data_IF_666383966803
#
_entry.id   IF_666383966803
#
_cell.length_a   1.000
_cell.length_b   1.000
_cell.length_c   1.000
_cell.angle_alpha   90.00
_cell.angle_beta   90.00
_cell.angle_gamma   90.00
#
_symmetry.space_group_name_H-M   'P 1'
#
loop_
_entity.id
_entity.type
_entity.pdbx_description
1 polymer ?
#
# COMPACT_ATOMS: atom_id res chain seq x y z
N UNK A 1 -16.19 -48.68 -45.86
CA UNK A 1 -15.54 -49.98 -45.47
C UNK A 1 -15.56 -50.50 -44.01
N UNK A 2 -14.85 -51.66 -44.26
CA UNK A 2 -15.45 -52.93 -43.37
C UNK A 2 -15.09 -52.69 -41.93
N UNK A 3 -15.33 -53.18 -40.62
CA UNK A 3 -15.14 -54.09 -39.58
C UNK A 3 -13.20 -53.87 -39.03
N UNK A 4 -14.00 -53.75 -37.36
CA UNK A 4 -13.73 -55.15 -36.54
C UNK A 4 -14.12 -54.43 -34.89
N UNK A 5 -15.25 -54.64 -34.47
CA UNK A 5 -15.22 -56.02 -33.10
C UNK A 5 -14.06 -56.36 -32.56
N UNK A 6 -13.32 -56.31 -31.19
CA UNK A 6 -14.33 -57.22 -30.22
C UNK A 6 -14.36 -56.54 -28.65
N UNK A 7 -15.46 -56.96 -27.71
CA UNK A 7 -15.77 -57.12 -26.55
C UNK A 7 -14.45 -57.77 -26.02
N UNK A 8 -14.17 -57.50 -24.48
CA UNK A 8 -15.39 -58.17 -23.34
C UNK A 8 -15.03 -57.86 -22.19
N UNK A 9 -15.49 -57.96 -21.10
CA UNK A 9 -15.29 -57.80 -19.39
C UNK A 9 -14.52 -59.12 -19.52
N UNK A 10 -14.19 -59.37 -17.65
CA UNK A 10 -14.55 -59.13 -16.66
C UNK A 10 -13.85 -59.61 -15.25
N UNK A 11 -14.55 -59.26 -14.28
CA UNK A 11 -14.56 -59.13 -12.76
C UNK A 11 -13.16 -60.24 -12.00
N UNK A 12 -12.40 -59.34 -11.30
CA UNK A 12 -12.68 -60.05 -9.63
C UNK A 12 -12.23 -61.41 -9.13
N UNK A 13 -11.31 -61.72 -8.16
CA UNK A 13 -11.46 -62.28 -6.93
C UNK A 13 -10.30 -62.52 -6.09
N UNK A 14 -10.06 -61.95 -4.54
CA UNK A 14 -9.10 -61.87 -3.73
C UNK A 14 -9.18 -63.59 -3.14
N UNK A 15 -8.46 -64.19 -2.43
CA UNK A 15 -8.30 -65.58 -2.09
C UNK A 15 -7.54 -65.31 -0.93
N UNK A 16 -7.99 -65.62 0.58
CA UNK A 16 -6.71 -65.63 1.72
C UNK A 16 -6.70 -67.36 1.64
N UNK A 17 -5.35 -67.97 2.48
CA UNK A 17 -5.89 -68.98 3.14
C UNK A 17 -4.55 -69.33 3.69
N UNK A 18 -4.67 -69.33 5.35
CA UNK A 18 -3.71 -69.82 5.90
C UNK A 18 -2.85 -71.08 6.24
N UNK A 19 -1.42 -71.27 6.66
CA UNK A 19 -1.07 -72.30 7.84
C UNK A 19 -0.33 -73.16 7.23
N UNK A 20 1.31 -73.61 7.40
CA UNK A 20 1.27 -74.65 8.40
C UNK A 20 2.84 -74.64 8.92
N UNK A 21 3.01 -74.89 10.33
CA UNK A 21 4.04 -74.67 10.63
C UNK A 21 4.70 -76.25 10.58
N UNK A 22 6.26 -75.99 10.40
CA UNK A 22 6.71 -77.47 10.90
C UNK A 22 8.48 -76.52 11.52
N UNK A 23 9.32 -76.82 12.48
CA UNK A 23 10.43 -76.84 13.41
C UNK A 23 11.45 -77.30 12.81
N UNK A 24 12.77 -76.56 13.12
CA UNK A 24 14.12 -76.91 12.25
C UNK A 24 15.31 -76.09 13.51
N UNK A 25 15.24 -76.46 14.52
CA UNK A 25 16.36 -75.98 15.46
C UNK A 25 18.18 -76.20 14.63
N UNK A 26 18.48 -74.68 14.89
CA UNK A 26 20.05 -74.73 15.00
C UNK A 26 20.39 -73.13 16.04
N UNK A 27 21.00 -73.99 17.06
CA UNK A 27 21.65 -72.72 17.92
C UNK A 27 23.09 -72.26 17.16
N UNK A 28 23.54 -71.30 17.37
CA UNK A 28 24.87 -70.37 17.26
C UNK A 28 24.65 -69.06 18.04
N UNK A 29 25.47 -69.63 19.47
CA UNK A 29 26.63 -68.81 20.30
C UNK A 29 26.92 -67.33 19.51
N UNK A 30 26.12 -66.53 20.19
CA UNK A 30 26.91 -64.89 19.64
C UNK A 30 27.23 -64.37 21.06
N UNK A 31 28.31 -64.09 21.72
CA UNK A 31 28.35 -63.31 22.93
C UNK A 31 27.83 -62.10 22.58
N UNK A 32 27.71 -61.38 23.85
CA UNK A 32 27.27 -59.93 23.79
C UNK A 32 28.17 -58.50 24.02
N UNK A 33 28.37 -58.43 23.03
CA UNK A 33 29.02 -56.67 22.72
C UNK A 33 28.11 -55.78 23.74
N UNK A 34 28.69 -54.82 24.84
CA UNK A 34 27.99 -54.10 25.73
C UNK A 34 27.71 -52.57 24.61
N UNK A 35 26.57 -52.83 24.61
CA UNK A 35 25.71 -51.19 24.42
C UNK A 35 26.07 -50.53 25.22
N UNK A 36 26.81 -48.93 24.96
CA UNK A 36 27.24 -48.03 25.52
C UNK A 36 26.02 -47.21 25.08
N UNK A 37 25.10 -46.86 26.10
CA UNK A 37 23.63 -46.66 26.38
C UNK A 37 24.31 -44.94 26.48
N UNK A 38 24.53 -44.13 25.52
CA UNK A 38 24.96 -42.54 25.45
C UNK A 38 23.37 -42.21 25.73
N UNK A 39 23.23 -42.01 26.99
CA UNK A 39 21.90 -41.08 27.30
C UNK A 39 22.54 -39.91 27.00
N UNK A 40 21.78 -39.58 25.89
CA UNK A 40 21.27 -37.96 25.41
C UNK A 40 20.64 -37.06 25.86
N UNK A 41 20.56 -36.63 27.37
CA UNK A 41 20.11 -35.48 28.09
C UNK A 41 19.62 -34.53 26.97
N UNK A 42 18.85 -34.92 26.14
CA UNK A 42 18.08 -33.10 25.23
C UNK A 42 17.69 -32.47 26.43
N UNK A 43 18.47 -31.83 27.04
CA UNK A 43 18.14 -30.91 27.82
C UNK A 43 17.05 -29.84 26.62
N UNK A 44 15.80 -30.05 27.21
CA UNK A 44 14.67 -29.75 26.53
C UNK A 44 14.72 -28.38 26.86
N UNK A 45 15.22 -27.06 26.70
CA UNK A 45 15.45 -25.99 27.21
C UNK A 45 14.06 -25.35 26.33
N UNK A 46 13.62 -24.57 27.67
CA UNK A 46 12.27 -24.00 27.30
C UNK A 46 12.51 -22.37 26.56
N UNK A 47 11.77 -21.87 25.45
CA UNK A 47 12.40 -20.60 25.12
C UNK A 47 12.18 -19.48 26.13
N UNK A 48 11.36 -20.13 26.96
CA UNK A 48 11.23 -19.10 28.41
C UNK A 48 12.49 -18.78 28.89
N UNK A 49 13.46 -19.45 28.79
CA UNK A 49 14.95 -19.87 29.24
C UNK A 49 16.11 -18.89 28.67
N UNK A 50 15.58 -17.83 27.65
CA UNK A 50 16.53 -17.76 26.89
C UNK A 50 16.59 -16.11 27.53
N UNK A 51 18.11 -15.49 27.32
CA UNK A 51 17.78 -13.97 28.17
C UNK A 51 17.07 -13.27 27.26
N UNK A 52 16.78 -11.87 27.82
CA UNK A 52 15.71 -10.92 27.21
C UNK A 52 16.15 -10.45 25.97
N UNK A 53 17.80 -9.96 25.87
CA UNK A 53 18.10 -9.79 24.85
C UNK A 53 17.76 -10.79 23.57
N UNK A 54 18.26 -11.84 23.75
CA UNK A 54 18.37 -12.57 22.58
C UNK A 54 16.62 -12.85 22.48
N UNK A 55 15.52 -12.70 22.80
CA UNK A 55 14.26 -12.84 22.75
C UNK A 55 13.76 -11.28 21.92
N UNK A 56 14.53 -9.99 22.16
CA UNK A 56 14.43 -9.15 21.81
C UNK A 56 14.87 -9.16 19.87
N UNK A 57 16.20 -9.49 19.75
CA UNK A 57 16.51 -9.88 18.81
C UNK A 57 15.80 -10.94 17.98
N UNK A 58 15.52 -11.68 18.47
CA UNK A 58 14.76 -13.19 17.76
C UNK A 58 12.77 -12.10 17.02
N UNK A 59 12.96 -12.00 18.10
CA UNK A 59 11.47 -10.69 17.86
C UNK A 59 11.59 -9.81 16.90
N UNK A 60 12.60 -9.14 16.42
CA UNK A 60 13.09 -8.31 15.69
C UNK A 60 12.85 -8.64 14.33
N UNK A 61 13.07 -9.82 13.99
CA UNK A 61 13.05 -10.08 12.41
C UNK A 61 11.23 -10.56 12.30
N UNK A 62 10.32 -10.33 13.26
CA UNK A 62 9.17 -10.26 13.16
C UNK A 62 8.46 -9.42 12.28
N UNK A 63 7.62 -9.72 11.22
CA UNK A 63 6.37 -8.88 10.62
C UNK A 63 6.23 -8.26 12.00
N UNK A 64 6.27 -6.79 11.45
CA UNK A 64 6.01 -5.67 12.25
C UNK A 64 4.33 -5.20 12.43
N UNK A 65 3.31 -6.23 11.50
CA UNK A 65 2.27 -6.26 11.03
C UNK A 65 1.36 -6.81 11.71
N UNK A 66 1.16 -8.33 11.13
CA UNK A 66 0.52 -9.32 12.11
C UNK A 66 1.05 -10.05 12.87
N UNK A 67 2.61 -10.59 12.78
CA UNK A 67 3.31 -11.05 13.35
C UNK A 67 3.93 -10.87 14.85
N UNK A 68 3.83 -9.24 14.91
CA UNK A 68 3.99 -8.78 16.37
C UNK A 68 2.74 -9.05 17.46
N UNK A 69 1.42 -8.57 16.92
CA UNK A 69 0.30 -8.35 16.85
C UNK A 69 0.31 -9.76 17.80
N UNK A 70 0.62 -10.92 17.06
CA UNK A 70 -0.25 -12.48 17.24
C UNK A 70 0.83 -12.75 18.64
N UNK A 71 2.34 -12.34 18.43
CA UNK A 71 3.65 -13.09 19.21
C UNK A 71 3.63 -12.05 20.72
N UNK A 72 2.54 -10.85 20.69
CA UNK A 72 2.34 -10.09 21.78
C UNK A 72 0.93 -10.44 22.64
N UNK A 73 -0.04 -12.02 22.29
CA UNK A 73 -0.64 -12.58 22.93
C UNK A 73 -0.31 -13.71 23.21
N UNK A 74 1.15 -14.16 23.25
CA UNK A 74 1.55 -15.31 24.06
C UNK A 74 1.67 -15.43 25.78
N UNK A 75 2.39 -14.91 25.75
CA UNK A 75 2.46 -14.22 27.64
C UNK A 75 2.94 -12.63 27.73
N UNK A 76 2.85 -11.85 28.30
CA UNK A 76 3.37 -10.89 29.50
C UNK A 76 4.57 -10.77 29.19
N UNK A 77 5.65 -11.57 29.14
CA UNK A 77 6.81 -11.52 28.85
C UNK A 77 6.87 -10.88 27.49
N UNK A 78 6.72 -11.69 26.44
CA UNK A 78 6.50 -11.35 24.81
C UNK A 78 6.14 -10.18 24.84
N UNK A 79 4.93 -10.04 25.06
CA UNK A 79 4.41 -8.89 25.14
C UNK A 79 4.76 -7.14 25.61
N UNK A 80 5.56 -7.27 26.35
CA UNK A 80 6.78 -5.90 26.58
C UNK A 80 8.12 -6.14 25.63
N UNK A 81 8.11 -7.17 25.79
CA UNK A 81 9.17 -7.58 24.65
C UNK A 81 9.74 -6.69 23.17
N UNK A 82 7.96 -7.31 22.40
CA UNK A 82 7.91 -6.92 21.33
C UNK A 82 7.60 -5.47 21.37
N UNK A 83 6.80 -4.85 22.38
CA UNK A 83 6.76 -3.01 22.71
C UNK A 83 8.00 -2.12 22.94
N UNK A 84 8.92 -3.19 23.44
CA UNK A 84 9.58 -3.00 23.45
C UNK A 84 10.66 -2.71 21.93
N UNK A 85 11.13 -3.76 21.32
CA UNK A 85 11.54 -4.21 19.95
C UNK A 85 10.60 -3.07 18.95
N UNK A 86 9.26 -2.84 19.25
CA UNK A 86 8.85 -2.04 18.31
C UNK A 86 9.07 -0.47 18.36
N UNK A 87 9.27 0.16 19.75
CA UNK A 87 9.80 1.38 20.03
C UNK A 87 10.99 1.94 19.75
N UNK A 88 12.18 0.63 19.71
CA UNK A 88 13.13 0.83 19.24
C UNK A 88 13.59 1.04 17.43
N UNK A 89 12.99 0.28 16.96
CA UNK A 89 12.53 0.07 15.45
C UNK A 89 11.85 1.44 15.47
N UNK A 90 11.02 2.04 15.97
CA UNK A 90 10.72 3.67 15.19
C UNK A 90 11.24 4.68 15.81
N UNK A 91 12.17 4.51 16.93
CA UNK A 91 13.35 5.52 17.15
C UNK A 91 14.62 5.58 16.16
N UNK A 92 15.18 3.94 15.91
CA UNK A 92 16.04 4.26 15.01
C UNK A 92 15.70 4.90 13.76
N UNK A 93 14.48 4.77 13.21
CA UNK A 93 14.04 5.01 11.82
C UNK A 93 13.95 6.57 11.97
N UNK A 94 13.13 6.76 12.70
CA UNK A 94 13.10 8.39 13.03
C UNK A 94 14.29 9.45 13.07
N UNK A 95 15.21 8.71 13.83
CA UNK A 95 17.01 8.86 14.09
C UNK A 95 17.29 9.09 12.54
N UNK A 96 17.15 7.71 11.76
CA UNK A 96 18.05 7.31 10.74
C UNK A 96 17.45 8.74 9.55
N UNK A 97 15.63 9.47 9.52
CA UNK A 97 15.30 10.11 8.74
C UNK A 97 15.97 11.32 8.90
N UNK A 98 16.09 11.63 10.02
CA UNK A 98 16.86 12.79 11.17
C UNK A 98 18.25 13.55 10.52
N UNK A 99 18.72 12.05 10.51
CA UNK A 99 20.43 12.11 10.22
C UNK A 99 20.74 11.83 8.78
N UNK A 100 19.55 11.71 7.94
CA UNK A 100 19.72 11.18 6.73
C UNK A 100 20.11 10.17 6.17
N UNK A 101 20.35 9.07 7.36
CA UNK A 101 21.36 7.65 7.17
C UNK A 101 20.00 6.81 6.71
N UNK A 102 19.31 6.98 5.41
CA UNK A 102 18.13 5.61 5.23
C UNK A 102 18.90 5.37 4.40
N UNK A 103 18.47 3.85 3.85
CA UNK A 103 19.38 2.73 3.38
C UNK A 103 18.27 2.28 2.28
N UNK A 104 18.51 2.21 1.33
CA UNK A 104 17.40 1.48 0.16
C UNK A 104 17.83 0.04 -0.10
N UNK A 105 17.12 -0.92 0.01
CA UNK A 105 16.83 -2.12 -0.35
C UNK A 105 16.16 -2.27 -1.54
N UNK A 106 16.49 -3.14 -2.54
CA UNK A 106 15.34 -3.70 -3.51
C UNK A 106 15.30 -5.18 -3.23
N UNK A 107 14.20 -5.90 -2.41
CA UNK A 107 13.37 -6.82 -2.12
C UNK A 107 12.65 -7.01 -3.47
N UNK A 108 13.08 -8.37 -4.38
CA UNK A 108 12.57 -9.38 -4.77
C UNK A 108 12.04 -10.79 -3.95
N UNK A 109 10.80 -11.39 -3.94
CA UNK A 109 10.37 -11.97 -3.26
C UNK A 109 10.19 -13.84 -3.98
N UNK A 110 10.33 -14.55 -4.26
CA UNK A 110 10.30 -15.20 -4.16
C UNK A 110 8.94 -15.90 -4.77
N UNK A 111 8.23 -15.12 -5.49
CA UNK A 111 6.59 -15.51 -5.17
C UNK A 111 6.22 -16.47 -6.38
N UNK A 112 5.44 -18.08 -6.00
CA UNK A 112 4.86 -18.28 -7.18
C UNK A 112 4.08 -17.90 -8.32
N UNK A 113 2.77 -16.65 -7.74
CA UNK A 113 2.24 -16.10 -8.36
C UNK A 113 2.66 -15.23 -9.43
N UNK A 114 1.81 -14.78 -10.67
CA UNK A 114 2.05 -13.16 -11.13
C UNK A 114 1.59 -11.97 -10.44
N UNK A 115 3.14 -11.03 -10.33
CA UNK A 115 3.30 -10.01 -9.62
C UNK A 115 2.27 -8.96 -10.73
N UNK A 116 1.81 -7.95 -10.26
CA UNK A 116 1.25 -6.81 -10.62
C UNK A 116 2.18 -6.29 -12.22
N UNK A 117 1.47 -5.91 -12.91
CA UNK A 117 1.95 -5.59 -14.17
C UNK A 117 2.55 -4.41 -14.06
N UNK A 118 3.79 -4.18 -14.99
CA UNK A 118 4.25 -2.74 -14.96
C UNK A 118 3.14 -1.53 -14.73
N UNK A 119 3.24 -0.37 -14.67
CA UNK A 119 2.16 0.34 -14.81
C UNK A 119 2.96 1.86 -14.08
N UNK A 120 2.62 2.89 -14.82
CA UNK A 120 2.72 4.36 -13.91
C UNK A 120 1.04 4.82 -13.88
N UNK A 121 1.21 6.31 -13.05
CA UNK A 121 -0.12 6.63 -12.73
C UNK A 121 -1.21 5.67 -11.81
N UNK A 122 -0.82 5.07 -11.64
CA UNK A 122 -1.45 4.24 -10.45
C UNK A 122 -1.94 4.64 -9.53
N UNK A 123 -3.19 4.53 -8.95
CA UNK A 123 -4.05 5.01 -7.27
C UNK A 123 -3.31 3.61 -5.94
N UNK A 124 -3.06 4.39 -5.31
CA UNK A 124 -2.62 3.76 -4.09
C UNK A 124 -3.18 4.20 -2.85
N UNK A 125 -3.05 3.13 -1.62
CA UNK A 125 -3.77 3.59 -0.32
C UNK A 125 -3.30 2.29 0.51
N UNK A 126 -2.82 2.92 1.55
CA UNK A 126 -2.91 1.83 2.56
C UNK A 126 -4.02 1.40 4.18
N UNK A 127 -4.62 0.36 3.98
CA UNK A 127 -5.33 -0.23 4.85
C UNK A 127 -5.60 -0.80 5.86
N UNK A 128 -5.50 0.36 6.70
CA UNK A 128 -4.91 -0.60 8.25
C UNK A 128 -5.82 -1.85 8.72
N UNK A 129 -7.13 -1.87 9.05
CA UNK A 129 -7.75 -3.16 9.33
C UNK A 129 -7.38 -4.50 8.83
N UNK A 130 -6.48 -4.84 7.79
CA UNK A 130 -5.91 -5.87 7.12
C UNK A 130 -4.32 -5.76 6.92
N UNK A 131 -3.96 -4.49 7.27
CA UNK A 131 -2.20 -4.29 7.04
C UNK A 131 -2.05 -4.37 5.32
N UNK A 132 -2.81 -4.02 4.80
CA UNK A 132 -2.45 -4.11 3.20
C UNK A 132 -2.64 -3.20 2.37
N UNK A 133 -1.53 -2.84 1.53
CA UNK A 133 -1.60 -1.60 0.35
C UNK A 133 -2.58 -2.15 -0.72
N UNK A 134 -3.16 -1.29 -1.13
CA UNK A 134 -4.37 -1.79 -2.51
C UNK A 134 -3.64 -0.46 -3.48
N UNK A 135 -3.52 -0.97 -5.01
CA UNK A 135 -3.27 -0.48 -5.81
C UNK A 135 -4.38 -0.45 -7.12
N UNK A 136 -4.82 0.48 -7.85
CA UNK A 136 -5.93 0.50 -8.69
C UNK A 136 -5.60 0.78 -9.85
N UNK A 137 -5.59 0.03 -10.82
CA UNK A 137 -5.78 1.19 -11.81
C UNK A 137 -3.97 1.83 -12.57
N UNK A 138 -4.19 2.32 -13.04
CA UNK A 138 -3.11 3.11 -14.12
C UNK A 138 -2.71 2.17 -15.71
N UNK A 139 -1.25 2.78 -15.86
CA UNK A 139 -1.43 2.61 -17.45
C UNK A 139 -0.08 2.23 -17.62
N UNK A 140 -0.35 1.23 -18.39
CA UNK A 140 1.13 0.82 -19.57
C UNK A 140 1.88 1.60 -20.36
N UNK A 141 3.38 2.13 -20.03
CA UNK A 141 4.63 2.44 -20.70
C UNK A 141 4.51 1.94 -22.25
N UNK A 142 3.55 2.04 -23.00
CA UNK A 142 2.98 1.68 -24.52
C UNK A 142 2.25 3.08 -25.53
N UNK A 143 2.70 3.16 -26.41
CA UNK A 143 2.07 4.32 -27.05
C UNK A 143 0.39 4.93 -26.82
N UNK A 144 -0.29 3.59 -26.53
CA UNK A 144 -1.58 3.59 -26.49
C UNK A 144 -2.06 4.04 -24.83
N UNK A 145 -0.94 4.03 -23.95
CA UNK A 145 -1.59 3.98 -22.43
C UNK A 145 -2.25 3.18 -22.51
N UNK A 146 -2.11 2.52 -23.07
CA UNK A 146 -3.41 1.36 -22.29
C UNK A 146 -3.83 1.36 -20.93
N UNK A 147 -4.80 1.57 -20.38
CA UNK A 147 -5.01 2.04 -18.66
C UNK A 147 -5.80 0.74 -18.49
N UNK A 148 -5.20 0.50 -16.97
CA UNK A 148 -5.83 -0.58 -16.03
C UNK A 148 -7.16 -0.23 -15.45
N UNK A 149 -8.49 -1.45 -15.34
CA UNK A 149 -9.12 -1.47 -13.85
C UNK A 149 -8.74 -2.40 -12.87
N UNK A 150 -7.59 -3.06 -12.69
CA UNK A 150 -7.54 -4.36 -11.76
C UNK A 150 -7.44 -3.38 -10.38
N UNK A 151 -7.53 -4.10 -9.93
CA UNK A 151 -7.26 -3.99 -8.15
C UNK A 151 -6.30 -4.89 -7.80
N UNK A 152 -5.25 -4.37 -7.28
CA UNK A 152 -4.18 -5.51 -6.66
C UNK A 152 -4.40 -5.15 -4.73
N UNK A 153 -3.76 -6.45 -4.40
CA UNK A 153 -3.70 -5.48 -2.86
C UNK A 153 -2.39 -6.92 -2.06
N UNK A 154 -1.34 -5.81 -2.11
CA UNK A 154 0.06 -6.23 -1.02
C UNK A 154 -0.05 -6.95 0.13
N UNK A 155 -0.42 -7.85 0.37
CA UNK A 155 -0.62 -7.97 2.03
C UNK A 155 1.07 -7.67 2.72
N UNK A 156 0.83 -6.73 3.68
CA UNK A 156 2.09 -6.31 4.54
C UNK A 156 3.11 -7.44 4.78
N UNK A 157 1.94 -8.41 5.53
CA UNK A 157 2.85 -9.53 6.32
C UNK A 157 3.35 -10.63 5.74
N UNK A 158 2.62 -11.19 4.81
CA UNK A 158 3.00 -12.06 3.73
C UNK A 158 4.14 -11.96 2.45
N UNK A 159 3.79 -10.13 2.61
CA UNK A 159 4.15 -9.60 1.14
C UNK A 159 4.23 -10.37 -0.18
N UNK A 160 2.84 -10.55 -0.62
CA UNK A 160 2.49 -11.02 -1.49
C UNK A 160 1.12 -10.48 -2.23
N UNK A 161 1.50 -10.54 -3.46
CA UNK A 161 0.52 -9.55 -4.26
C UNK A 161 -1.00 -10.72 -4.13
N UNK A 162 -1.78 -10.20 -4.02
CA UNK A 162 -2.89 -10.97 -4.28
C UNK A 162 -4.18 -9.93 -5.05
N UNK A 163 -4.79 -10.76 -6.55
CA UNK A 163 -5.99 -9.81 -6.98
C UNK A 163 -7.16 -10.00 -6.59
N UNK A 164 -7.63 -9.29 -5.75
CA UNK A 164 -9.31 -9.54 -5.15
C UNK A 164 -9.87 -9.58 -6.71
N UNK A 165 -10.86 -10.49 -6.72
CA UNK A 165 -11.99 -10.77 -8.21
C UNK A 165 -13.05 -10.14 -7.49
N UNK A 166 -12.86 -8.57 -7.67
CA UNK A 166 -14.33 -8.11 -6.79
C UNK A 166 -15.81 -8.04 -7.91
N UNK A 167 -16.97 -8.08 -7.37
CA UNK A 167 -17.74 -8.09 -7.55
C UNK A 167 -18.83 -6.56 -7.95
N UNK A 168 -19.71 -6.53 -8.19
CA UNK A 168 -20.71 -4.92 -8.58
C UNK A 168 -20.46 -3.82 -9.38
N UNK A 169 -20.36 -2.78 -8.89
CA UNK A 169 -20.39 -1.47 -10.02
C UNK A 169 -19.21 -1.56 -10.24
N UNK A 170 -18.15 -1.92 -10.72
CA UNK A 170 -16.63 -1.71 -11.16
C UNK A 170 -16.27 -0.72 -12.20
N UNK A 171 -14.98 0.11 -11.62
CA UNK A 171 -14.73 1.48 -12.50
C UNK A 171 -14.28 1.01 -13.63
N UNK A 172 -14.37 2.46 -14.62
CA UNK A 172 -13.76 2.54 -15.76
C UNK A 172 -12.02 1.80 -15.62
N UNK A 173 -11.39 1.27 -16.86
CA UNK A 173 -9.99 1.55 -16.79
C UNK A 173 -9.51 3.15 -16.69
N UNK A 174 -8.53 3.52 -15.41
CA UNK A 174 -8.14 4.51 -15.45
C UNK A 174 -6.51 4.69 -15.15
N UNK A 175 -6.16 5.90 -15.33
CA UNK A 175 -5.45 6.06 -14.60
C UNK A 175 -4.79 8.05 -14.26
N UNK A 176 -4.38 8.10 -13.38
CA UNK A 176 -4.14 9.57 -12.50
C UNK A 176 -5.74 9.54 -11.52
N UNK A 177 -6.31 9.21 -11.71
CA UNK A 177 -7.06 8.99 -10.37
C UNK A 177 -6.58 8.88 -8.87
N UNK A 178 -7.24 9.57 -7.84
CA UNK A 178 -6.85 9.20 -6.74
C UNK A 178 -7.89 7.87 -5.69
N UNK A 179 -7.14 7.55 -4.71
CA UNK A 179 -7.54 6.36 -3.93
C UNK A 179 -7.47 6.59 -2.21
N UNK A 180 -7.99 7.02 -1.53
CA UNK A 180 -8.26 7.47 -0.04
C UNK A 180 -8.96 6.34 0.62
N UNK A 181 -8.59 5.98 1.93
CA UNK A 181 -9.38 5.32 2.96
C UNK A 181 -10.08 6.37 3.66
N UNK A 182 -11.38 6.10 3.57
CA UNK A 182 -12.29 6.31 4.83
C UNK A 182 -13.31 5.01 5.33
N UNK A 183 -13.33 5.32 7.39
CA UNK A 183 -13.74 4.15 7.80
C UNK A 183 -13.29 2.82 6.69
N UNK A 184 -13.94 2.02 6.86
CA UNK A 184 -13.82 0.47 5.93
C UNK A 184 -13.75 0.44 4.59
N UNK A 185 -13.94 1.43 3.96
CA UNK A 185 -14.02 1.76 2.39
C UNK A 185 -13.00 2.38 1.76
N UNK A 186 -12.31 1.84 0.07
CA UNK A 186 -11.72 2.59 -0.67
C UNK A 186 -12.46 3.38 -1.68
N UNK A 187 -12.24 4.75 -1.32
CA UNK A 187 -12.85 5.57 -1.89
C UNK A 187 -12.15 5.66 -3.30
N UNK A 188 -12.73 5.42 -4.52
CA UNK A 188 -11.88 6.44 -5.71
C UNK A 188 -12.54 7.43 -6.70
N UNK A 189 -11.62 7.83 -6.89
CA UNK A 189 -12.02 9.44 -7.88
C UNK A 189 -11.22 10.31 -8.73
N UNK A 190 -12.44 10.23 -9.90
CA UNK A 190 -11.61 11.11 -11.05
C UNK A 190 -11.24 9.89 -12.07
N UNK A 191 -9.99 10.54 -12.55
CA UNK A 191 -8.98 9.74 -13.35
C UNK A 191 -9.24 9.95 -14.67
N UNK A 192 -8.41 9.52 -15.41
CA UNK A 192 -8.18 9.31 -17.59
C UNK A 192 -8.04 8.39 -17.89
N UNK A 193 -8.33 8.22 -19.33
CA UNK A 193 -8.10 6.93 -19.99
C UNK A 193 -7.67 7.07 -21.64
N UNK A 194 -7.06 6.56 -22.05
CA UNK A 194 -6.83 6.79 -23.70
C UNK A 194 -8.07 6.30 -23.79
N UNK A 195 -9.53 6.32 -24.87
CA UNK A 195 -10.12 5.10 -25.68
C UNK A 195 -9.03 4.58 -26.85
N UNK A 196 -10.06 3.53 -27.40
CA UNK A 196 -9.15 3.10 -28.22
C UNK A 196 -8.94 3.91 -29.03
N UNK A 197 -7.43 3.49 -30.80
CA UNK A 197 -6.54 4.58 -30.90
C UNK A 197 -7.61 4.11 -32.74
N UNK A 198 -8.59 3.74 -32.50
CA UNK A 198 -9.73 3.35 -33.67
C UNK A 198 -10.92 3.85 -32.81
N UNK A 199 -11.69 5.01 -33.51
CA UNK A 199 -11.85 5.79 -34.59
C UNK A 199 -10.28 6.34 -34.28
N UNK A 200 -9.35 7.18 -35.22
CA UNK A 200 -8.51 8.08 -34.87
C UNK A 200 -8.21 9.11 -34.43
N UNK A 201 -7.76 9.83 -33.23
CA UNK A 201 -8.38 11.15 -32.72
C UNK A 201 -9.42 11.53 -31.73
N UNK A 202 -9.78 10.35 -31.05
CA UNK A 202 -10.29 10.40 -30.40
C UNK A 202 -9.69 11.17 -29.00
N UNK A 203 -10.51 12.00 -28.49
CA UNK A 203 -9.92 12.61 -26.83
C UNK A 203 -10.22 11.55 -25.74
N UNK A 204 -8.75 12.76 -25.07
CA UNK A 204 -8.92 12.20 -23.96
C UNK A 204 -9.87 11.86 -23.09
N UNK A 205 -10.43 10.62 -22.23
CA UNK A 205 -11.77 11.08 -21.73
C UNK A 205 -11.43 10.85 -20.26
N UNK A 206 -11.86 11.96 -19.38
CA UNK A 206 -11.53 12.10 -18.22
C UNK A 206 -13.18 11.84 -17.11
N UNK A 207 -12.59 11.41 -15.92
CA UNK A 207 -13.91 10.82 -15.26
C UNK A 207 -13.98 11.71 -14.35
N UNK A 208 -15.04 11.98 -13.60
CA UNK A 208 -15.80 12.67 -12.29
C UNK A 208 -16.41 11.78 -11.45
N UNK A 209 -16.31 10.13 -11.76
CA UNK A 209 -17.34 9.25 -11.20
C UNK A 209 -16.62 9.01 -9.72
N UNK A 210 -16.86 8.57 -8.58
CA UNK A 210 -16.67 8.09 -7.46
C UNK A 210 -17.17 6.85 -7.46
N UNK A 211 -16.13 6.04 -7.19
CA UNK A 211 -16.22 4.73 -6.69
C UNK A 211 -15.63 3.94 -5.03
N UNK A 212 -16.49 3.39 -4.65
CA UNK A 212 -15.80 2.76 -3.37
C UNK A 212 -15.97 1.58 -3.59
N UNK A 213 -14.84 0.55 -2.81
CA UNK A 213 -14.76 -0.13 -2.86
C UNK A 213 -15.30 -1.00 -1.28
N UNK A 214 -15.64 -1.70 -1.13
CA UNK A 214 -15.47 -2.59 0.13
C UNK A 214 -14.34 -3.68 0.82
N UNK A 215 -13.23 -3.55 1.39
CA UNK A 215 -12.23 -5.01 1.15
C UNK A 215 -13.17 -6.16 1.98
N UNK A 216 -14.07 -5.62 2.74
CA UNK A 216 -14.25 -6.95 3.37
C UNK A 216 -15.72 -7.55 3.11
N UNK A 217 -15.95 -6.80 2.17
CA UNK A 217 -17.15 -7.59 0.85
C UNK A 217 -16.66 -7.70 -0.30
N UNK A 218 -15.38 -7.91 -0.45
CA UNK A 218 -15.36 -7.63 -2.00
C UNK A 218 -16.20 -7.26 -3.41
N UNK A 219 -16.58 -5.90 -2.58
CA UNK A 219 -17.68 -5.34 -3.59
C UNK A 219 -17.38 -3.63 -4.23
N UNK A 220 -16.92 -3.67 -5.52
CA UNK A 220 -17.17 -2.06 -5.32
C UNK A 220 -18.48 -1.46 -5.75
N UNK A 221 -18.89 -0.57 -5.45
CA UNK A 221 -20.21 0.36 -5.65
C UNK A 221 -19.69 2.09 -6.45
N UNK A 222 -20.63 2.34 -7.34
CA UNK A 222 -20.40 3.51 -8.11
C UNK A 222 -21.62 4.74 -7.17
N UNK A 223 -20.78 5.79 -6.72
CA UNK A 223 -21.61 6.85 -6.05
C UNK A 223 -22.30 7.64 -7.22
N UNK A 224 -23.04 8.06 -7.36
CA UNK A 224 -24.06 9.01 -8.20
C UNK A 224 -23.92 10.25 -7.22
N UNK A 225 -23.58 10.93 -7.85
CA UNK A 225 -23.71 12.56 -6.98
C UNK A 225 -24.10 13.89 -7.86
N UNK A 226 -24.35 14.95 -7.47
CA UNK A 226 -24.81 16.15 -8.19
C UNK A 226 -24.16 16.99 -7.91
N UNK A 227 -23.78 18.12 -8.83
CA UNK A 227 -23.09 18.83 -8.65
C UNK A 227 -21.35 19.59 -8.29
N UNK A 228 -20.81 18.21 -8.43
CA UNK A 228 -19.44 17.75 -8.32
C UNK A 228 -18.70 18.73 -9.19
N UNK A 229 -17.30 18.06 -8.68
CA UNK A 229 -16.01 18.97 -9.70
C UNK A 229 -16.22 18.78 -11.07
N UNK A 230 -15.58 19.26 -12.36
CA UNK A 230 -15.67 18.64 -13.66
C UNK A 230 -14.84 17.37 -14.03
N UNK A 231 -14.65 16.54 -14.63
CA UNK A 231 -14.32 15.20 -14.95
C UNK A 231 -12.71 16.11 -14.97
N UNK A 232 -12.03 15.24 -14.01
CA UNK A 232 -10.08 15.72 -13.90
C UNK A 232 -9.49 14.22 -13.63
N UNK A 233 -8.27 14.39 -13.59
CA UNK A 233 -7.12 14.00 -13.05
C UNK A 233 -5.62 14.47 -12.93
N UNK A 234 -5.02 13.27 -12.06
CA UNK A 234 -4.02 14.15 -11.44
C UNK A 234 -3.67 15.22 -10.57
N UNK A 235 -5.03 15.18 -9.87
CA UNK A 235 -5.69 15.77 -8.68
C UNK A 235 -5.04 15.55 -7.82
N UNK A 236 -5.15 15.56 -6.66
CA UNK A 236 -4.46 14.73 -5.24
C UNK A 236 -5.85 15.09 -4.67
N UNK A 237 -5.92 14.13 -3.28
CA UNK A 237 -6.88 13.86 -2.44
C UNK A 237 -6.61 13.67 -0.86
N UNK A 238 -7.18 13.87 -0.03
CA UNK A 238 -6.97 13.56 1.01
C UNK A 238 -8.42 13.35 2.00
N UNK A 239 -8.92 12.76 3.39
CA UNK A 239 -9.84 12.48 4.07
C UNK A 239 -9.38 13.46 5.35
N UNK A 240 -9.78 13.99 6.21
CA UNK A 240 -9.93 14.63 6.77
C UNK A 240 -11.16 14.44 7.63
N UNK A 241 -11.14 14.12 8.65
CA UNK A 241 -12.21 13.32 9.22
C UNK A 241 -13.52 12.99 8.42
N UNK A 242 -14.86 13.50 7.82
CA UNK A 242 -15.72 12.77 6.88
C UNK A 242 -15.84 13.46 5.60
N UNK A 243 -14.72 14.38 5.61
CA UNK A 243 -14.58 15.18 4.72
C UNK A 243 -13.21 14.38 3.51
N UNK A 244 -13.80 14.10 2.24
CA UNK A 244 -12.74 14.34 1.27
C UNK A 244 -12.21 15.31 0.38
N UNK A 245 -11.41 16.03 0.68
CA UNK A 245 -10.60 17.54 0.35
C UNK A 245 -9.76 17.19 -1.40
N UNK A 246 -10.29 17.37 -2.28
CA UNK A 246 -9.73 17.39 -3.39
C UNK A 246 -9.12 18.68 -3.85
N UNK A 247 -7.86 18.86 -4.57
CA UNK A 247 -7.44 20.23 -5.19
C UNK A 247 -6.82 19.99 -6.21
N UNK A 248 -6.76 20.71 -7.24
CA UNK A 248 -6.16 20.82 -8.67
C UNK A 248 -6.54 19.89 -9.65
N UNK A 249 -5.82 19.47 -10.46
CA UNK A 249 -5.83 18.40 -11.39
C UNK A 249 -6.08 19.18 -12.70
N UNK A 250 -5.14 18.18 -13.79
CA UNK A 250 -6.24 18.37 -15.51
C UNK A 250 -7.43 18.05 -15.36
N UNK A 251 -8.18 19.45 -16.57
CA UNK A 251 -9.42 18.85 -16.76
C UNK A 251 -9.50 18.45 -18.25
N UNK A 252 -8.39 18.17 -18.94
CA UNK A 252 -7.84 17.97 -20.46
C UNK A 252 -7.92 19.02 -20.72
N UNK A 253 -7.56 18.99 -22.38
CA UNK A 253 -7.38 20.33 -23.07
C UNK A 253 -6.35 21.18 -22.98
N UNK A 254 -5.18 20.48 -21.72
CA UNK A 254 -3.89 21.49 -21.41
C UNK A 254 -4.81 22.67 -19.87
N UNK A 255 -6.02 22.15 -19.99
CA UNK A 255 -6.78 23.15 -18.70
C UNK A 255 -6.25 22.40 -17.39
N UNK A 256 -5.28 23.08 -16.28
CA UNK A 256 -5.26 22.67 -15.32
C UNK A 256 -6.38 23.42 -14.40
N UNK A 257 -6.34 23.33 -12.90
CA UNK A 257 -7.74 23.81 -12.08
C UNK A 257 -6.72 23.82 -10.94
N UNK A 258 -7.11 24.96 -10.10
CA UNK A 258 -6.23 25.13 -8.24
C UNK A 258 -7.48 25.32 -7.65
N UNK A 259 -8.96 24.73 -8.27
CA UNK A 259 -10.16 24.69 -7.11
C UNK A 259 -9.82 23.91 -6.21
N UNK A 260 -10.31 23.99 -5.16
CA UNK A 260 -10.48 23.34 -3.91
C UNK A 260 -12.20 22.48 -3.73
N UNK A 261 -12.11 21.09 -3.99
CA UNK A 261 -13.68 20.72 -4.00
C UNK A 261 -13.55 19.66 -2.33
N UNK A 262 -14.84 19.81 -1.95
CA UNK A 262 -15.25 18.80 -0.77
C UNK A 262 -16.17 17.99 -0.78
N UNK A 263 -15.95 16.82 -0.94
CA UNK A 263 -16.82 15.56 -0.39
C UNK A 263 -17.40 15.32 0.62
N UNK A 264 -18.68 15.79 1.57
CA UNK A 264 -18.94 15.01 2.15
C UNK A 264 -18.91 13.62 2.19
N UNK A 265 -18.38 12.69 2.92
CA UNK A 265 -18.39 11.58 2.69
C UNK A 265 -19.66 10.33 3.77
N UNK A 266 -20.28 11.32 4.18
CA UNK A 266 -21.68 10.60 4.94
C UNK A 266 -22.91 10.85 3.72
N UNK A 267 -22.60 12.43 3.48
CA UNK A 267 -24.09 12.73 2.46
C UNK A 267 -24.13 12.29 1.12
N UNK A 268 -22.68 12.38 0.98
CA UNK A 268 -22.07 11.81 -0.92
C UNK A 268 -22.20 13.64 -1.48
N UNK A 269 -22.12 14.14 -0.79
CA UNK A 269 -22.26 15.71 -1.22
C UNK A 269 -21.47 16.78 -1.56
N UNK A 270 -21.26 17.05 -2.35
CA UNK A 270 -19.74 18.16 -3.27
C UNK A 270 -20.37 19.27 -2.51
N UNK A 271 -18.72 20.34 -2.18
CA UNK A 271 -19.54 21.61 -1.84
C UNK A 271 -18.00 22.47 -2.18
N UNK A 272 -18.12 23.60 -2.80
CA UNK A 272 -16.83 24.24 -2.63
C UNK A 272 -17.12 25.49 -1.65
N UNK A 273 -15.72 25.08 -0.91
CA UNK A 273 -15.12 26.10 0.31
C UNK A 273 -15.28 27.60 -0.34
N UNK A 274 -15.54 28.59 0.79
CA UNK A 274 -15.31 29.90 0.61
C UNK A 274 -13.81 30.21 1.12
N UNK A 275 -12.96 30.36 0.06
CA UNK A 275 -11.93 30.76 0.18
C UNK A 275 -10.63 31.82 -0.11
N UNK A 276 -9.93 32.57 0.69
CA UNK A 276 -9.61 34.40 0.77
C UNK A 276 -8.15 33.56 0.52
N UNK A 277 -7.68 34.84 0.07
CA UNK A 277 -5.94 35.39 -0.22
C UNK A 277 -5.46 34.79 -1.17
N UNK A 278 -4.28 34.25 -1.71
CA UNK A 278 -3.58 34.21 -2.77
C UNK A 278 -3.89 32.82 -3.10
N UNK A 279 -3.70 32.07 -3.94
CA UNK A 279 -4.08 30.32 -4.19
C UNK A 279 -2.76 30.10 -5.14
N UNK A 280 -2.44 28.94 -4.89
CA UNK A 280 -1.56 28.12 -5.85
C UNK A 280 -1.94 28.46 -7.34
N UNK A 281 -0.91 28.44 -8.07
CA UNK A 281 -1.42 28.57 -9.77
C UNK A 281 -1.91 27.25 -9.21
N UNK A 282 -2.78 27.00 -10.74
CA UNK A 282 -3.21 25.36 -11.50
C UNK A 282 -2.34 24.42 -11.79
N UNK A 283 -2.44 23.43 -11.41
CA UNK A 283 -1.62 22.56 -11.52
C UNK A 283 -2.41 20.81 -11.49
N UNK A 284 -1.57 19.98 -11.52
CA UNK A 284 -1.47 18.50 -11.47
C UNK A 284 -0.55 17.92 -11.33
N UNK A 285 -0.25 16.76 -10.42
CA UNK A 285 0.39 15.93 -10.17
C UNK A 285 0.77 16.53 -8.94
N UNK A 286 0.95 17.18 -8.20
CA UNK A 286 1.13 17.36 -6.83
C UNK A 286 0.64 16.28 -5.68
N UNK A 287 1.96 16.60 -4.63
CA UNK A 287 1.81 15.68 -2.97
C UNK A 287 0.88 16.72 -2.45
N UNK A 288 -0.17 15.82 -2.16
CA UNK A 288 -1.10 16.46 -0.95
C UNK A 288 -0.90 15.88 0.53
N UNK A 289 -0.18 16.49 1.91
CA UNK A 289 -0.33 15.89 2.71
C UNK A 289 -1.16 16.51 4.31
N UNK A 290 -2.20 15.13 5.15
CA UNK A 290 -2.66 16.37 5.96
C UNK A 290 -1.43 16.38 7.26
N UNK A 291 -1.70 17.45 7.75
CA UNK A 291 -0.78 17.87 9.00
C UNK A 291 -1.68 17.55 10.07
N UNK A 292 -2.55 18.13 9.89
CA UNK A 292 -3.49 18.34 11.42
C UNK A 292 -4.90 17.97 11.01
N UNK A 293 -5.75 18.12 11.67
CA UNK A 293 -7.02 17.82 11.56
C UNK A 293 -7.97 19.33 10.71
N UNK A 294 -6.97 20.24 10.40
CA UNK A 294 -7.52 21.28 10.15
C UNK A 294 -6.90 21.98 8.60
N UNK A 295 -5.35 21.28 8.56
CA UNK A 295 -4.71 21.80 7.57
C UNK A 295 -3.93 20.67 7.07
N UNK A 296 -4.00 21.35 5.27
CA UNK A 296 -3.40 20.21 4.48
C UNK A 296 -2.28 20.91 3.99
N UNK A 297 -0.77 20.66 3.79
CA UNK A 297 0.06 20.62 3.06
C UNK A 297 0.39 20.08 1.08
N UNK A 298 0.05 21.32 0.27
CA UNK A 298 0.87 20.96 -0.97
C UNK A 298 2.29 21.10 -1.27
N UNK A 299 2.72 20.42 -1.95
CA UNK A 299 3.80 20.12 -2.54
C UNK A 299 4.39 20.39 -4.04
N UNK A 300 4.78 21.01 -4.80
CA UNK A 300 5.11 21.24 -6.28
C UNK A 300 3.75 20.54 -7.16
N UNK A 301 4.17 20.01 -8.13
CA UNK A 301 2.77 20.09 -9.16
C UNK A 301 3.39 20.32 -10.43
N UNK A 302 2.69 19.81 -11.56
CA UNK A 302 2.87 20.80 -12.82
C UNK A 302 1.37 21.73 -13.52
N UNK A 303 1.76 22.67 -13.96
CA UNK A 303 0.98 23.72 -14.39
C UNK A 303 0.64 23.40 -15.99
N UNK A 304 1.64 22.25 -17.17
CA UNK A 304 1.92 22.32 -18.17
C UNK A 304 3.56 21.89 -18.38
N UNK A 305 3.59 21.61 -19.81
CA UNK A 305 4.83 21.56 -20.32
C UNK A 305 6.29 22.33 -19.57
N UNK A 306 6.36 23.29 -19.44
CA UNK A 306 7.80 24.18 -18.87
C UNK A 306 7.18 24.74 -17.57
N UNK A 307 5.76 24.14 -16.96
CA UNK A 307 5.50 24.82 -15.42
C UNK A 307 5.53 23.84 -14.70
N UNK A 308 6.97 23.80 -13.83
CA UNK A 308 7.29 22.58 -12.69
C UNK A 308 7.28 23.60 -11.59
N UNK A 309 6.52 23.25 -10.63
CA UNK A 309 5.94 23.79 -9.41
C UNK A 309 7.22 22.92 -8.62
N UNK A 310 8.17 23.99 -7.79
CA UNK A 310 8.92 23.32 -6.83
C UNK A 310 8.54 23.93 -5.22
N UNK A 311 7.18 25.30 -5.40
CA UNK A 311 6.60 25.60 -4.15
C UNK A 311 6.16 24.66 -3.07
N UNK A 312 5.81 25.41 -1.89
CA UNK A 312 4.65 24.58 -0.81
C UNK A 312 4.30 25.21 -0.19
N UNK A 313 2.59 24.84 -0.37
CA UNK A 313 1.34 25.89 0.28
C UNK A 313 0.82 25.28 1.70
N UNK A 314 0.49 25.71 2.08
CA UNK A 314 -0.53 25.41 3.47
C UNK A 314 -2.24 25.83 3.41
N UNK A 315 -3.02 24.86 3.15
CA UNK A 315 -4.59 25.48 3.13
C UNK A 315 -4.81 25.35 4.76
N UNK A 316 -5.12 26.15 5.50
CA UNK A 316 -6.12 26.18 6.71
C UNK A 316 -7.48 26.00 6.48
N UNK A 317 -7.91 25.67 7.44
CA UNK A 317 -9.13 25.13 7.77
C UNK A 317 -10.09 25.29 8.49
N UNK A 318 -9.65 26.15 9.56
CA UNK A 318 -9.87 26.01 10.98
C UNK A 318 -10.98 27.13 11.19
N UNK A 319 -10.74 28.32 10.12
CA UNK A 319 -11.86 29.27 10.16
C UNK A 319 -12.09 29.38 8.57
N UNK A 320 -13.55 29.81 8.45
CA UNK A 320 -13.97 30.46 7.12
C UNK A 320 -13.87 31.92 6.98
N UNK A 321 -13.71 32.57 5.85
CA UNK A 321 -13.21 31.52 4.72
C UNK A 321 -11.73 30.96 4.94
N UNK A 322 -11.47 29.93 4.35
CA UNK A 322 -10.25 29.29 4.20
C UNK A 322 -9.14 29.84 3.71
N UNK A 323 -7.75 29.50 3.95
CA UNK A 323 -7.08 30.65 3.73
C UNK A 323 -5.38 29.49 3.27
N UNK A 324 -5.45 29.88 2.15
CA UNK A 324 -3.88 29.84 1.82
C UNK A 324 -2.38 30.48 2.31
N UNK A 325 -1.72 30.13 2.68
CA UNK A 325 -0.41 30.52 3.35
C UNK A 325 0.87 29.74 2.54
N UNK A 326 1.92 30.38 1.64
CA UNK A 326 3.03 29.79 0.64
C UNK A 326 3.99 29.74 1.63
N UNK A 327 4.40 28.46 1.53
CA UNK A 327 6.04 28.27 2.75
C UNK A 327 6.99 28.80 2.04
N UNK A 328 8.03 29.27 2.31
CA UNK A 328 9.27 29.41 2.05
C UNK A 328 10.23 28.40 2.22
N UNK A 329 10.06 27.89 0.69
CA UNK A 329 11.18 26.57 0.50
C UNK A 329 12.83 26.96 0.93
N UNK A 330 13.75 26.60 1.78
CA UNK A 330 15.00 27.24 2.19
C UNK A 330 16.20 26.25 1.12
N UNK A 331 15.80 24.79 1.08
CA UNK A 331 16.95 24.33 0.13
C UNK A 331 15.91 24.10 -1.25
N UNK A 332 15.80 24.76 -2.01
CA UNK A 332 15.55 25.06 -3.35
C UNK A 332 16.46 23.77 -4.39
N UNK A 333 17.69 23.39 -3.98
CA UNK A 333 18.37 22.95 -4.93
C UNK A 333 18.04 21.27 -4.25
N UNK A 334 17.00 20.87 -3.52
CA UNK A 334 17.03 19.06 -2.63
C UNK A 334 15.66 19.27 -2.97
N UNK A 335 14.91 20.94 -3.98
CA UNK A 335 13.31 20.69 -3.95
C UNK A 335 12.59 19.13 -4.65
N UNK A 336 11.39 19.17 -4.64
CA UNK A 336 10.96 17.81 -4.82
C UNK A 336 11.57 17.63 -6.53
N UNK A 337 12.41 16.76 -7.05
CA UNK A 337 12.93 16.94 -8.36
C UNK A 337 12.37 17.59 -9.30
N UNK A 338 12.87 17.91 -10.65
CA UNK A 338 12.52 17.94 -12.36
C UNK A 338 11.13 17.20 -12.90
N UNK A 339 10.76 16.33 -11.62
CA UNK A 339 9.52 15.53 -11.86
C UNK A 339 8.42 15.92 -11.52
N UNK A 340 7.36 16.12 -12.45
CA UNK A 340 6.60 16.35 -12.61
C UNK A 340 4.76 15.44 -11.52
N UNK A 341 5.85 14.55 -11.36
CA UNK A 341 5.05 13.86 -10.24
C UNK A 341 5.62 13.27 -9.27
N UNK A 342 5.68 13.08 -8.09
CA UNK A 342 6.35 13.11 -6.99
C UNK A 342 5.44 12.32 -5.78
N UNK A 343 5.96 10.88 -5.35
CA UNK A 343 4.64 10.39 -4.20
C UNK A 343 5.36 10.79 -2.38
N UNK A 344 4.46 11.46 -1.46
CA UNK A 344 5.23 12.42 -0.67
C UNK A 344 3.65 11.44 0.63
N UNK A 345 4.49 11.33 1.55
CA UNK A 345 3.81 10.54 3.00
C UNK A 345 4.83 11.62 4.25
N UNK A 346 3.54 11.46 5.02
CA UNK A 346 3.98 12.11 6.41
C UNK A 346 4.49 11.11 7.26
N UNK A 347 6.08 12.01 7.55
CA UNK A 347 6.54 10.91 8.49
C UNK A 347 6.85 11.51 9.77
N UNK A 348 6.49 11.06 11.26
CA UNK A 348 6.50 11.54 12.04
C UNK A 348 5.19 12.86 12.11
N UNK A 349 5.04 13.31 14.12
CA UNK A 349 3.90 14.41 14.20
C UNK A 349 4.12 15.09 15.15
N UNK A 350 5.84 15.02 15.49
CA UNK A 350 6.18 16.21 16.91
C UNK A 350 7.08 17.05 15.88
N UNK A 351 6.01 18.31 16.26
CA UNK A 351 6.16 19.61 16.15
C UNK A 351 6.64 19.84 17.78
N UNK A 352 6.91 19.57 18.25
CA UNK A 352 7.20 19.87 19.87
C UNK A 352 8.70 20.46 20.19
N UNK A 353 8.30 22.01 20.19
CA UNK A 353 9.58 22.49 20.08
C UNK A 353 10.43 22.74 21.36
N UNK A 354 11.52 22.57 21.12
CA UNK A 354 12.71 23.17 21.41
C UNK A 354 13.98 23.03 20.77
N UNK A 355 13.90 24.28 20.16
CA UNK A 355 14.79 25.02 19.68
C UNK A 355 16.50 25.23 20.60
N UNK A 356 17.07 24.38 20.65
CA UNK A 356 18.36 24.49 21.59
C UNK A 356 19.59 25.20 20.77
N UNK A 357 19.96 25.99 20.08
CA UNK A 357 20.86 26.48 19.30
C UNK A 357 22.46 25.76 19.52
N UNK A 358 23.13 24.46 18.04
CA UNK A 358 24.16 25.01 18.38
C UNK A 358 24.56 24.54 16.76
N UNK A 359 25.03 26.04 15.97
CA UNK A 359 25.63 26.47 15.13
C UNK A 359 27.00 25.34 15.38
N UNK A 360 27.12 24.64 14.42
CA UNK A 360 28.96 23.76 13.93
C UNK A 360 28.85 24.17 12.72
N UNK A 361 29.50 25.28 11.69
CA UNK A 361 29.66 25.19 10.31
C UNK A 361 30.90 23.91 10.07
N UNK A 362 30.92 23.05 8.61
CA UNK A 362 31.51 22.34 8.29
C UNK A 362 31.46 22.68 6.94
N UNK A 363 32.34 23.47 6.15
CA UNK A 363 32.41 23.48 4.73
C UNK A 363 32.84 22.35 3.79
N UNK A 364 32.95 21.93 2.84
CA UNK A 364 33.14 20.41 2.03
C UNK A 364 34.42 20.70 1.67
N UNK A 365 35.53 20.06 1.59
CA UNK A 365 36.84 19.37 0.56
C UNK A 365 36.12 18.27 -0.54
#
# INVERSE_FOLDING_TARGET
MASSSDSEDDSFMAVDQEETVLEGTMEQDEEPQPVLEVEETRHNRSMSELPEEVLEYILSFLSPYQEHKTAALVCKQWYRLIKGVAHQCYHGFIKAVQEGNIQWESRTYPYPGTPITQRFSHSACYYDANQSMYVFGGCTQSSCNAAFNDLWRLDLNSKEWIRPLASGSYPSPKAGATLVVYKDLLVLFGGWTRPSPYPLHQPERFFDEIHTYSPSKNWWNCIVTTHGPPPMAGHSSCVIEDKMIVFGGSLGSRQMSNDVWVLDLEQWAWSKPNISGPSPHPRGGQSQIVIDDATILILGGCGGPNALFKDAWLLHMHSSPWAWQPLKVENEDHGAPELWCHPACRVSGELTGQQEERSQDVKPS
#
